data_IF_137330225307
#
_entry.id   IF_137330225307
#
_cell.length_a   1.000
_cell.length_b   1.000
_cell.length_c   1.000
_cell.angle_alpha   90.00
_cell.angle_beta   90.00
_cell.angle_gamma   90.00
#
_symmetry.space_group_name_H-M   'P 1'
#
loop_
_entity.id
_entity.type
_entity.pdbx_description
1 polymer ?
#
# COMPACT_ATOMS: atom_id res chain seq x y z
N UNK A 1 -11.03 3.49 2.90
CA UNK A 1 -10.51 4.86 3.32
C UNK A 1 -9.59 5.68 3.41
N UNK A 2 -8.50 4.82 3.20
CA UNK A 2 -6.38 5.25 3.24
C UNK A 2 -6.50 5.89 2.21
N UNK A 3 -7.61 5.27 1.03
CA UNK A 3 -7.30 6.02 -0.54
C UNK A 3 -8.13 7.56 -0.44
N UNK A 4 -8.96 7.34 0.12
CA UNK A 4 -9.49 8.61 0.26
C UNK A 4 -8.88 9.82 1.36
N UNK A 5 -8.21 9.75 2.33
CA UNK A 5 -6.95 10.09 2.69
C UNK A 5 -6.18 10.33 2.41
N UNK A 6 -5.24 9.56 1.36
CA UNK A 6 -4.73 10.34 0.37
C UNK A 6 -5.28 11.39 -0.66
N UNK A 7 -6.18 11.34 -1.04
CA UNK A 7 -7.00 11.64 -1.97
C UNK A 7 -6.97 13.35 -1.48
N UNK A 8 -7.90 13.39 0.03
CA UNK A 8 -8.29 14.86 0.56
C UNK A 8 -6.46 15.53 1.02
N UNK A 9 -6.17 14.64 1.49
CA UNK A 9 -4.07 15.22 1.51
C UNK A 9 -3.62 15.89 0.59
N UNK A 10 -4.14 15.05 -0.55
CA UNK A 10 -3.92 16.07 -1.91
C UNK A 10 -4.81 16.88 -2.54
N UNK A 11 -5.71 16.81 -2.01
CA UNK A 11 -6.46 18.19 -2.70
C UNK A 11 -6.49 19.20 -1.55
N UNK A 12 -5.79 18.87 -0.39
CA UNK A 12 -5.79 20.22 0.52
C UNK A 12 -4.08 20.55 0.05
N UNK A 13 -3.75 19.75 -0.45
CA UNK A 13 -1.68 20.41 -1.21
C UNK A 13 -1.86 21.12 -2.61
N UNK A 14 -3.05 20.74 -2.88
CA UNK A 14 -3.58 21.25 -4.47
C UNK A 14 -4.10 22.77 -4.09
N UNK A 15 -5.24 22.69 -3.44
CA UNK A 15 -5.91 23.38 -3.28
C UNK A 15 -5.06 24.51 -3.11
N UNK A 16 -4.27 25.05 -1.53
CA UNK A 16 -3.53 25.37 -0.39
C UNK A 16 -2.28 25.64 -1.10
N UNK A 17 -1.44 25.64 -1.74
CA UNK A 17 0.11 25.44 -2.12
C UNK A 17 0.62 26.83 -1.47
N UNK A 18 0.19 28.04 -0.89
CA UNK A 18 0.20 29.27 -0.30
C UNK A 18 0.66 28.51 1.40
N UNK A 19 -0.30 27.62 1.71
CA UNK A 19 -0.75 27.44 3.23
C UNK A 19 1.15 26.61 3.31
N UNK A 20 1.63 25.57 2.59
CA UNK A 20 2.27 24.55 2.57
C UNK A 20 3.45 25.04 2.53
N UNK A 21 3.31 26.01 1.30
CA UNK A 21 5.36 26.30 0.93
C UNK A 21 6.07 27.00 2.30
N UNK A 22 5.01 27.92 2.81
CA UNK A 22 5.14 28.73 3.70
C UNK A 22 5.37 28.30 5.65
N UNK A 23 5.09 27.55 5.65
CA UNK A 23 4.72 26.47 7.00
C UNK A 23 5.07 24.98 6.88
N UNK A 24 6.15 24.68 7.34
CA UNK A 24 6.71 23.95 7.36
C UNK A 24 6.68 23.31 9.02
N UNK A 25 5.45 23.26 9.48
CA UNK A 25 5.14 22.75 10.45
C UNK A 25 4.52 21.16 10.42
N UNK A 26 5.44 20.64 10.12
CA UNK A 26 5.47 18.85 10.44
C UNK A 26 4.25 18.06 10.78
N UNK A 27 4.01 19.33 12.26
CA UNK A 27 3.07 18.92 13.24
C UNK A 27 1.72 18.74 13.10
N UNK A 28 1.22 19.99 12.33
CA UNK A 28 -0.04 20.03 11.87
C UNK A 28 -0.82 19.33 11.06
N UNK A 29 0.38 18.19 9.13
CA UNK A 29 -0.48 17.32 8.74
C UNK A 29 0.06 16.04 9.82
N UNK A 30 0.83 16.03 10.80
CA UNK A 30 0.64 14.93 11.69
C UNK A 30 -0.45 14.84 12.05
N UNK A 31 -1.46 16.21 12.69
CA UNK A 31 -2.33 15.57 13.61
C UNK A 31 -3.32 15.26 12.95
N UNK A 32 -3.57 15.75 11.13
CA UNK A 32 -4.70 15.62 10.84
C UNK A 32 -4.27 14.38 10.08
N UNK A 33 -3.43 13.46 9.87
CA UNK A 33 -3.14 11.85 9.58
C UNK A 33 -3.69 11.16 10.75
N UNK A 34 -3.08 11.66 12.43
CA UNK A 34 -3.31 11.01 12.99
C UNK A 34 -4.95 11.11 13.68
N UNK A 35 -5.68 12.17 13.12
CA UNK A 35 -7.06 12.55 13.42
C UNK A 35 -8.16 11.46 12.35
N UNK A 36 -7.43 11.22 11.13
CA UNK A 36 -8.06 10.46 10.44
C UNK A 36 -7.61 8.97 10.28
N UNK A 37 -6.45 8.58 11.00
CA UNK A 37 -6.09 7.11 11.61
C UNK A 37 -7.09 6.77 12.42
N UNK A 38 -7.44 7.52 13.66
CA UNK A 38 -8.11 7.38 14.47
C UNK A 38 -9.79 7.05 13.94
N UNK A 39 -10.32 7.47 13.10
CA UNK A 39 -11.32 7.71 12.59
C UNK A 39 -11.80 6.19 11.74
N UNK A 40 -10.60 6.36 11.08
CA UNK A 40 -10.32 4.56 10.30
C UNK A 40 -10.13 3.49 11.81
N UNK A 41 -9.22 3.71 12.81
CA UNK A 41 -9.48 2.80 13.81
C UNK A 41 -10.70 2.57 14.15
N UNK A 42 -11.55 3.69 14.93
CA UNK A 42 -13.18 3.21 15.36
C UNK A 42 -13.78 2.98 13.98
N UNK A 43 -13.73 3.14 13.03
CA UNK A 43 -14.45 2.80 11.84
C UNK A 43 -14.26 1.30 11.76
N UNK A 44 -12.96 0.43 11.68
CA UNK A 44 -12.67 -0.45 11.59
C UNK A 44 -12.91 -1.53 12.93
N UNK A 45 -13.07 -1.07 14.17
CA UNK A 45 -13.75 -1.57 15.31
C UNK A 45 -14.99 -1.24 15.17
N UNK A 46 -15.68 -0.88 14.54
CA UNK A 46 -17.22 -0.99 14.90
C UNK A 46 -17.51 -1.78 13.72
N UNK A 47 -17.01 -2.34 12.22
CA UNK A 47 -16.72 -3.55 11.62
C UNK A 47 -16.88 -4.91 12.74
N UNK A 48 -15.18 -4.91 12.97
CA UNK A 48 -15.36 -5.77 13.48
C UNK A 48 -16.36 -6.39 14.46
N UNK A 49 -16.67 -5.36 15.56
CA UNK A 49 -17.67 -5.24 16.79
C UNK A 49 -18.92 -6.00 16.04
N UNK A 50 -19.78 -5.13 15.12
CA UNK A 50 -20.59 -6.08 14.12
C UNK A 50 -20.69 -7.21 13.76
N UNK A 51 -19.50 -7.81 13.47
CA UNK A 51 -18.95 -8.84 12.55
C UNK A 51 -18.78 -10.08 13.94
N UNK A 52 -18.76 -9.96 15.19
CA UNK A 52 -18.57 -10.72 16.11
C UNK A 52 -20.05 -10.64 16.89
N UNK A 53 -20.80 -9.85 17.01
CA UNK A 53 -22.55 -10.11 17.00
C UNK A 53 -23.00 -10.57 16.01
N UNK A 54 -22.68 -10.60 14.84
CA UNK A 54 -23.62 -11.66 13.55
C UNK A 54 -22.84 -13.16 14.04
N UNK A 55 -21.48 -13.24 14.13
CA UNK A 55 -21.13 -14.72 14.56
C UNK A 55 -21.93 -15.34 15.62
N UNK A 56 -21.78 -14.62 16.79
CA UNK A 56 -22.08 -15.65 18.13
C UNK A 56 -23.56 -14.86 18.45
N UNK A 57 -24.50 -15.02 17.70
CA UNK A 57 -25.56 -14.28 17.71
C UNK A 57 -26.55 -15.48 16.83
N UNK A 58 -26.08 -16.07 16.09
CA UNK A 58 -26.19 -17.27 14.62
C UNK A 58 -25.82 -18.65 15.18
N UNK A 59 -26.46 -19.13 16.11
CA UNK A 59 -26.57 -20.82 16.85
C UNK A 59 -26.32 -21.91 15.39
N UNK A 60 -26.38 -21.55 14.76
CA UNK A 60 -26.09 -22.87 13.26
C UNK A 60 -25.26 -21.97 11.88
N UNK A 61 -24.47 -21.77 12.07
CA UNK A 61 -23.30 -21.12 10.81
C UNK A 61 -22.25 -22.00 11.01
N UNK A 62 -22.17 -22.46 9.70
CA UNK A 62 -20.32 -23.05 9.01
C UNK A 62 -19.60 -21.62 9.53
N UNK A 63 -18.31 -21.94 10.19
CA UNK A 63 -17.44 -20.86 10.38
C UNK A 63 -16.08 -21.10 9.40
N UNK A 64 -16.59 -19.71 8.60
CA UNK A 64 -15.66 -19.63 7.21
C UNK A 64 -14.67 -18.60 8.30
N UNK A 65 -13.40 -18.90 8.40
CA UNK A 65 -12.30 -18.15 8.20
C UNK A 65 -12.17 -17.04 6.93
N UNK A 66 -12.85 -16.94 6.80
CA UNK A 66 -13.00 -15.73 5.56
C UNK A 66 -13.90 -14.36 5.98
N UNK A 67 -13.84 -13.10 5.11
CA UNK A 67 -14.04 -12.20 5.68
C UNK A 67 -15.44 -12.15 4.56
N UNK A 68 -16.22 -12.70 3.88
CA UNK A 68 -17.09 -12.92 2.95
C UNK A 68 -18.28 -13.83 4.21
N UNK A 69 -18.31 -14.29 5.66
CA UNK A 69 -18.69 -14.18 6.39
C UNK A 69 -20.05 -13.31 7.07
N UNK A 70 -18.89 -11.92 6.39
CA UNK A 70 -19.67 -10.58 7.08
C UNK A 70 -20.64 -10.21 6.23
N UNK A 71 -21.00 -10.75 4.68
CA UNK A 71 -21.70 -10.36 3.86
C UNK A 71 -23.30 -11.27 4.11
N UNK A 72 -23.62 -11.59 5.73
CA UNK A 72 -24.90 -12.53 5.59
C UNK A 72 -25.68 -11.54 6.23
N UNK A 73 -26.79 -11.27 6.19
CA UNK A 73 -27.61 -10.12 6.82
C UNK A 73 -27.45 -8.69 6.93
N UNK A 74 -28.45 -7.76 6.98
CA UNK A 74 -28.14 -6.63 6.76
C UNK A 74 -26.85 -5.77 7.34
N UNK A 75 -25.88 -6.01 7.85
CA UNK A 75 -24.50 -5.91 7.93
C UNK A 75 -23.66 -5.97 6.41
N UNK A 76 -24.22 -6.41 5.75
CA UNK A 76 -23.60 -6.75 4.27
C UNK A 76 -24.49 -5.44 3.65
N UNK A 77 -25.43 -5.14 4.00
CA UNK A 77 -25.92 -3.81 3.13
C UNK A 77 -25.41 -2.95 3.21
N UNK A 78 -25.40 -2.42 4.82
CA UNK A 78 -24.48 -1.33 5.43
C UNK A 78 -23.06 -1.34 4.92
N UNK A 79 -22.93 -2.58 4.89
CA UNK A 79 -21.01 -2.63 4.34
C UNK A 79 -20.70 -2.01 3.13
N UNK A 80 -21.80 -2.58 1.98
CA UNK A 80 -21.85 -2.49 0.45
C UNK A 80 -22.24 -0.49 0.73
N UNK A 81 -23.16 -0.32 1.23
CA UNK A 81 -23.74 1.12 1.11
C UNK A 81 -22.93 2.04 1.39
N UNK A 82 -21.92 1.70 2.66
CA UNK A 82 -20.97 2.68 2.96
C UNK A 82 -19.64 2.57 2.03
N UNK A 83 -19.17 1.65 1.68
CA UNK A 83 -18.50 1.41 0.72
C UNK A 83 -18.49 2.46 -1.17
N UNK A 84 -19.93 2.15 -1.32
CA UNK A 84 -20.55 2.84 -1.90
C UNK A 84 -20.31 4.59 -1.72
N UNK A 85 -20.54 4.73 -0.76
CA UNK A 85 -20.35 6.01 -0.05
C UNK A 85 -19.20 6.91 -0.50
N UNK A 86 -18.32 5.91 0.47
CA UNK A 86 -17.14 6.60 0.29
C UNK A 86 -16.48 6.52 -0.95
N UNK A 87 -16.58 5.10 -1.59
CA UNK A 87 -16.33 5.52 -3.54
C UNK A 87 -16.64 6.53 -3.90
N UNK A 88 -17.63 7.07 -3.75
CA UNK A 88 -18.53 8.62 -4.40
C UNK A 88 -17.68 9.75 -4.01
N UNK A 89 -17.72 10.02 -2.54
CA UNK A 89 -16.68 10.65 -2.00
C UNK A 89 -15.09 11.19 -2.34
N UNK A 90 -14.99 9.89 -2.52
CA UNK A 90 -13.09 9.56 -3.39
C UNK A 90 -12.95 9.98 -4.28
N UNK A 91 -14.27 9.79 -5.44
CA UNK A 91 -14.39 10.20 -6.55
C UNK A 91 -14.64 11.84 -6.70
N UNK A 92 -15.28 12.20 -6.32
CA UNK A 92 -15.57 13.97 -6.22
C UNK A 92 -14.15 14.50 -5.37
N UNK A 93 -13.68 14.10 -4.59
CA UNK A 93 -11.90 14.52 -4.12
C UNK A 93 -11.36 14.66 -5.55
N UNK A 94 -11.84 13.57 -6.17
CA UNK A 94 -10.29 13.88 -7.49
C UNK A 94 -10.48 14.34 -8.45
N UNK A 95 -12.08 14.80 -8.91
CA UNK A 95 -12.25 15.54 -9.60
C UNK A 95 -11.85 17.10 -9.18
N UNK A 96 -12.19 17.32 -7.98
CA UNK A 96 -11.86 18.63 -7.43
C UNK A 96 -10.14 18.65 -8.03
N UNK A 97 -9.14 18.00 -7.17
CA UNK A 97 -8.11 17.83 -7.74
C UNK A 97 -7.34 18.23 -9.38
N UNK A 98 -8.48 16.91 -10.17
CA UNK A 98 -8.39 17.23 -11.79
C UNK A 98 -8.68 18.96 -11.90
N UNK A 99 -9.69 19.07 -11.47
CA UNK A 99 -10.07 20.27 -11.96
C UNK A 99 -8.71 21.72 -11.68
N UNK A 100 -8.11 21.23 -10.30
CA UNK A 100 -7.69 22.38 -9.92
C UNK A 100 -6.01 22.24 -10.49
N UNK A 101 -5.94 21.46 -10.67
CA UNK A 101 -4.37 21.00 -11.84
C UNK A 101 -5.04 21.65 -13.39
N UNK A 102 -5.81 21.25 -13.51
CA UNK A 102 -5.96 21.73 -15.12
C UNK A 102 -6.13 23.05 -15.25
N UNK A 103 -6.67 24.04 -14.08
CA UNK A 103 -6.50 25.54 -13.98
C UNK A 103 -4.83 26.04 -13.58
N UNK A 104 -4.50 24.90 -13.19
CA UNK A 104 -3.04 25.95 -12.65
C UNK A 104 -1.88 25.98 -13.82
N UNK A 105 -2.08 26.80 -14.52
CA UNK A 105 -1.09 26.92 -15.69
C UNK A 105 0.50 27.64 -14.86
N UNK A 106 1.21 26.77 -14.87
CA UNK A 106 2.58 26.85 -14.08
C UNK A 106 4.08 26.79 -14.77
N UNK A 107 5.12 26.95 -14.70
CA UNK A 107 6.23 27.09 -15.05
C UNK A 107 6.66 25.62 -15.74
N UNK A 108 6.90 25.37 -16.31
CA UNK A 108 7.09 24.16 -17.11
C UNK A 108 7.58 22.85 -16.67
N UNK A 109 8.73 23.35 -16.06
CA UNK A 109 9.81 22.14 -15.99
C UNK A 109 9.19 21.56 -14.33
N UNK A 110 9.10 22.23 -13.64
CA UNK A 110 8.71 21.93 -11.95
C UNK A 110 7.28 21.22 -12.17
N UNK A 111 6.00 21.78 -13.27
CA UNK A 111 5.30 21.30 -13.17
C UNK A 111 4.93 20.00 -13.99
N UNK A 112 6.12 19.67 -14.87
CA UNK A 112 6.30 18.16 -15.45
C UNK A 112 6.21 17.21 -14.67
N UNK A 113 6.98 17.02 -14.00
CA UNK A 113 7.30 16.20 -12.83
C UNK A 113 5.97 16.00 -11.34
N UNK A 114 5.54 17.32 -11.42
CA UNK A 114 4.37 16.82 -10.44
C UNK A 114 3.30 16.71 -10.83
N UNK A 115 2.70 17.07 -12.17
CA UNK A 115 1.47 16.46 -13.05
C UNK A 115 1.95 14.82 -13.03
N UNK A 116 3.52 14.32 -13.62
CA UNK A 116 3.40 13.16 -13.89
C UNK A 116 3.10 12.19 -12.07
N UNK A 117 3.60 12.61 -11.26
CA UNK A 117 3.13 12.17 -10.04
C UNK A 117 2.00 12.31 -9.79
N UNK A 118 1.14 13.15 -9.71
CA UNK A 118 -0.39 13.30 -10.03
C UNK A 118 -1.38 12.41 -10.81
N UNK A 119 -0.77 12.44 -12.02
CA UNK A 119 -1.29 11.35 -12.60
C UNK A 119 -0.79 9.98 -12.42
N UNK A 120 -0.06 9.62 -11.59
CA UNK A 120 0.24 8.33 -11.08
C UNK A 120 -0.56 7.63 -10.24
N UNK A 121 -0.74 8.64 -9.70
CA UNK A 121 -1.58 8.58 -8.39
C UNK A 121 -3.56 8.73 -8.55
N UNK A 122 -3.76 9.84 -9.38
CA UNK A 122 -4.99 9.75 -10.24
C UNK A 122 -5.15 7.97 -10.67
N UNK A 123 -4.26 7.14 -11.27
CA UNK A 123 -3.97 5.83 -12.28
C UNK A 123 -4.08 5.14 -11.55
N UNK A 124 -3.45 4.72 -10.50
CA UNK A 124 -3.42 3.82 -9.18
C UNK A 124 -5.07 3.92 -8.38
N UNK A 125 -5.56 5.30 -8.18
CA UNK A 125 -7.16 5.25 -7.70
C UNK A 125 -8.40 4.92 -8.57
N UNK A 126 -7.44 5.27 -9.62
CA UNK A 126 -8.83 4.57 -11.05
C UNK A 126 -8.78 3.64 -10.30
N UNK A 127 -7.92 2.78 -10.46
CA UNK A 127 -7.83 1.33 -10.74
C UNK A 127 -8.81 0.35 -9.55
N UNK A 128 -8.19 0.90 -8.30
CA UNK A 128 -8.80 0.75 -7.40
C UNK A 128 -10.06 0.82 -6.77
N UNK A 129 -10.70 2.26 -7.88
CA UNK A 129 -11.96 2.22 -7.92
C UNK A 129 -12.88 1.41 -8.58
N UNK A 130 -12.33 1.29 -9.60
CA UNK A 130 -12.62 0.43 -10.97
C UNK A 130 -12.70 -1.13 -9.96
N UNK A 131 -12.11 -1.41 -9.52
CA UNK A 131 -11.84 -2.52 -8.66
C UNK A 131 -12.93 -3.21 -7.66
N UNK A 132 -13.11 -1.63 -6.69
CA UNK A 132 -14.49 -1.52 -5.39
C UNK A 132 -15.18 -1.73 -6.53
N UNK A 133 -15.67 -1.04 -7.36
CA UNK A 133 -17.13 -1.13 -8.01
C UNK A 133 -17.60 -2.21 -8.55
N UNK A 134 -16.97 -2.50 -9.26
CA UNK A 134 -16.41 -4.24 -10.10
C UNK A 134 -17.56 -4.95 -8.74
N UNK A 135 -16.48 -5.32 -8.05
CA UNK A 135 -16.86 -6.26 -6.95
C UNK A 135 -17.94 -5.55 -6.32
N UNK A 136 -18.64 -4.39 -6.11
CA UNK A 136 -20.00 -4.15 -5.29
C UNK A 136 -20.89 -4.21 -6.17
N UNK A 137 -20.85 -3.95 -7.43
CA UNK A 137 -21.89 -4.21 -8.50
C UNK A 137 -21.87 -5.38 -8.43
N UNK A 138 -21.29 -6.50 -8.92
CA UNK A 138 -21.56 -7.66 -8.92
C UNK A 138 -21.91 -8.44 -7.70
N UNK A 139 -21.06 -7.88 -6.42
CA UNK A 139 -22.02 -8.62 -5.17
C UNK A 139 -23.19 -8.51 -5.43
N UNK A 140 -23.72 -6.98 -5.26
CA UNK A 140 -25.21 -6.32 -5.12
C UNK A 140 -26.27 -7.36 -6.39
N UNK A 141 -25.19 -7.54 -7.46
CA UNK A 141 -26.30 -8.38 -8.78
C UNK A 141 -26.11 -9.81 -7.90
N UNK A 142 -25.49 -10.46 -7.64
CA UNK A 142 -25.34 -11.86 -7.03
C UNK A 142 -26.53 -11.89 -5.92
N UNK A 143 -26.82 -10.61 -4.93
CA UNK A 143 -27.41 -10.86 -3.56
C UNK A 143 -28.85 -10.72 -4.15
N UNK A 144 -29.05 -9.70 -5.17
CA UNK A 144 -30.66 -9.21 -5.74
C UNK A 144 -30.99 -10.46 -7.07
N UNK A 145 -30.27 -10.61 -8.02
CA UNK A 145 -30.75 -10.81 -8.57
C UNK A 145 -30.75 -12.54 -8.86
N UNK A 146 -29.85 -13.27 -8.25
CA UNK A 146 -29.89 -14.76 -8.53
C UNK A 146 -29.59 -15.57 -7.19
N UNK A 147 -30.38 -16.29 -6.66
CA UNK A 147 -30.55 -17.03 -5.55
C UNK A 147 -29.54 -18.06 -5.82
N UNK A 148 -28.73 -18.09 -5.21
CA UNK A 148 -27.45 -18.63 -5.08
C UNK A 148 -27.80 -19.59 -3.62
N UNK A 149 -26.86 -20.94 -3.89
CA UNK A 149 -26.71 -21.79 -2.89
C UNK A 149 -25.31 -21.41 -1.87
N UNK A 150 -25.18 -21.17 -0.90
CA UNK A 150 -24.40 -20.45 0.26
C UNK A 150 -23.17 -20.69 -0.09
N UNK A 151 -22.87 -22.24 -0.56
CA UNK A 151 -21.58 -22.23 -1.23
C UNK A 151 -21.11 -22.01 -2.10
N UNK A 152 -22.33 -21.51 -3.27
CA UNK A 152 -21.83 -20.88 -4.90
C UNK A 152 -21.67 -19.85 -4.37
N UNK A 153 -22.09 -18.84 -3.50
CA UNK A 153 -22.06 -17.58 -3.55
C UNK A 153 -20.36 -17.50 -2.85
N UNK A 154 -20.42 -18.13 -1.84
CA UNK A 154 -18.91 -18.39 -1.17
C UNK A 154 -17.73 -18.53 -2.29
N UNK A 155 -17.72 -19.46 -3.73
CA UNK A 155 -16.75 -19.51 -3.92
C UNK A 155 -16.59 -18.10 -4.83
N UNK A 156 -17.89 -17.85 -5.55
CA UNK A 156 -17.83 -16.42 -6.52
C UNK A 156 -17.48 -15.02 -5.68
N UNK A 157 -17.81 -14.87 -4.80
CA UNK A 157 -17.25 -13.76 -3.05
C UNK A 157 -15.83 -14.02 -3.26
N UNK A 158 -15.16 -14.96 -3.04
CA UNK A 158 -14.05 -15.71 -3.52
C UNK A 158 -12.98 -15.14 -4.17
N UNK A 159 -13.49 -15.30 -5.77
CA UNK A 159 -12.89 -15.36 -7.08
C UNK A 159 -13.42 -13.70 -6.94
N UNK A 160 -14.02 -12.83 -6.95
CA UNK A 160 -14.30 -11.56 -6.93
C UNK A 160 -13.62 -10.93 -5.98
N UNK A 161 -13.09 -11.45 -4.92
CA UNK A 161 -11.87 -10.57 -3.99
C UNK A 161 -10.50 -10.84 -4.54
N UNK A 162 -10.27 -12.08 -4.78
CA UNK A 162 -8.92 -12.04 -5.95
C UNK A 162 -8.51 -11.44 -6.70
N UNK A 163 -9.70 -10.41 -7.57
CA UNK A 163 -9.55 -9.55 -8.54
C UNK A 163 -9.45 -8.24 -8.23
N UNK A 164 -10.15 -8.29 -6.84
CA UNK A 164 -9.83 -6.50 -5.65
C UNK A 164 -8.19 -6.73 -5.05
N UNK A 165 -7.51 -8.07 -4.45
CA UNK A 165 -6.72 -8.17 -4.76
C UNK A 165 -5.54 -7.86 -6.01
N UNK A 166 -5.84 -8.25 -6.84
CA UNK A 166 -4.80 -7.65 -7.98
C UNK A 166 -5.06 -6.26 -8.46
N UNK A 167 -6.21 -5.76 -8.48
CA UNK A 167 -6.13 -4.64 -8.57
C UNK A 167 -5.66 -3.58 -7.59
N UNK A 168 -5.43 -3.91 -5.68
CA UNK A 168 -4.65 -3.25 -5.06
C UNK A 168 -3.18 -3.31 -5.21
N UNK A 169 -2.49 -4.77 -5.83
CA UNK A 169 -1.68 -4.72 -5.64
C UNK A 169 -0.53 -4.40 -6.82
N UNK A 170 -1.74 -3.99 -8.06
CA UNK A 170 -1.28 -3.16 -9.28
C UNK A 170 -0.65 -1.93 -8.92
N UNK A 171 -1.35 -1.45 -7.78
CA UNK A 171 -0.63 0.08 -7.24
C UNK A 171 0.55 0.52 -6.68
N UNK A 172 1.54 -0.72 -6.50
CA UNK A 172 2.93 -0.68 -6.28
C UNK A 172 3.62 -0.43 -7.55
N UNK A 173 3.76 -1.69 -8.69
CA UNK A 173 4.31 -1.27 -9.99
C UNK A 173 3.89 -0.31 -10.36
N UNK A 174 2.32 0.67 -10.69
CA UNK A 174 2.33 1.73 -11.05
C UNK A 174 2.79 2.66 -10.86
N UNK A 175 3.22 2.68 -8.89
CA UNK A 175 4.06 3.73 -8.46
C UNK A 175 5.45 4.23 -8.75
N UNK A 176 5.75 2.53 -8.88
CA UNK A 176 7.35 2.19 -9.47
C UNK A 176 7.50 3.04 -10.64
N UNK A 177 6.17 2.57 -11.69
CA UNK A 177 6.81 2.83 -13.30
C UNK A 177 6.71 4.99 -13.03
N UNK A 178 6.07 5.59 -12.62
CA UNK A 178 5.21 6.69 -12.44
C UNK A 178 6.29 7.90 -11.62
N UNK A 179 7.07 7.22 -10.50
CA UNK A 179 7.44 8.23 -9.33
C UNK A 179 8.88 7.81 -9.34
N UNK A 180 9.51 8.82 -9.93
CA UNK A 180 11.34 8.55 -9.46
C UNK A 180 11.41 8.64 -8.45
N UNK A 181 10.96 9.38 -7.58
CA UNK A 181 11.26 9.35 -5.88
C UNK A 181 11.29 8.20 -5.20
N UNK A 182 9.99 7.09 -6.07
CA UNK A 182 10.05 6.18 -4.91
C UNK A 182 10.71 4.92 -6.15
N UNK A 183 11.01 5.27 -6.73
CA UNK A 183 11.97 4.02 -7.24
C UNK A 183 13.58 4.65 -7.29
N UNK A 184 14.05 6.00 -6.60
CA UNK A 184 15.22 6.34 -6.01
C UNK A 184 15.41 5.85 -4.48
N UNK A 185 13.62 5.62 -3.82
CA UNK A 185 13.98 5.32 -2.36
C UNK A 185 14.21 3.78 -2.07
N UNK A 186 13.18 3.03 -3.65
CA UNK A 186 13.33 1.57 -3.23
C UNK A 186 14.71 0.92 -3.68
N UNK A 187 15.51 1.67 -4.81
CA UNK A 187 16.93 1.25 -5.17
C UNK A 187 17.49 1.78 -4.24
N UNK A 188 17.64 2.71 -3.37
CA UNK A 188 18.47 2.65 -1.99
C UNK A 188 18.21 1.80 -0.76
N UNK A 189 16.88 1.37 -0.21
CA UNK A 189 16.57 0.02 0.21
C UNK A 189 17.24 -1.14 -0.02
N UNK A 190 16.67 -1.41 -1.58
CA UNK A 190 17.78 -2.77 -2.08
C UNK A 190 19.29 -2.74 -2.27
N UNK A 191 19.74 -1.57 -1.99
CA UNK A 191 21.29 -1.32 -1.65
C UNK A 191 21.64 -1.74 -0.29
N UNK A 192 20.48 -1.16 0.68
CA UNK A 192 21.08 -1.47 1.99
C UNK A 192 21.22 -2.91 2.22
N UNK A 193 20.32 -3.57 1.74
CA UNK A 193 20.40 -5.27 1.71
C UNK A 193 21.06 -5.81 1.12
N UNK A 194 21.30 -5.50 -0.45
CA UNK A 194 22.26 -5.85 -0.70
C UNK A 194 24.22 -6.18 -0.65
N UNK A 195 24.39 -4.60 0.29
CA UNK A 195 25.76 -4.59 1.45
C UNK A 195 25.49 -5.37 2.44
N UNK A 196 24.23 -5.89 3.14
CA UNK A 196 24.51 -6.65 4.03
C UNK A 196 24.41 -8.24 4.08
N UNK A 197 23.96 -8.02 2.25
CA UNK A 197 24.58 -9.82 1.53
C UNK A 197 25.80 -9.90 1.32
N UNK A 198 26.54 -8.93 1.02
CA UNK A 198 27.64 -9.00 0.90
C UNK A 198 27.82 -9.23 -0.88
N UNK A 199 26.94 -8.74 -1.52
CA UNK A 199 27.19 -8.12 -2.96
C UNK A 199 27.77 -6.49 -3.17
N UNK A 200 29.23 -7.21 -3.44
CA UNK A 200 30.35 -6.20 -3.78
C UNK A 200 29.35 -4.77 -4.56
N UNK A 201 29.93 -3.29 -4.75
CA UNK A 201 29.18 -2.51 -5.42
C UNK A 201 29.66 -2.62 -6.75
N UNK A 202 30.80 -3.22 -7.21
CA UNK A 202 31.35 -3.33 -8.44
C UNK A 202 30.08 -3.66 -9.58
N UNK A 203 29.19 -4.74 -9.14
CA UNK A 203 28.42 -5.69 -9.83
C UNK A 203 27.24 -4.81 -10.45
N UNK A 204 26.85 -3.32 -9.49
CA UNK A 204 25.69 -2.43 -10.04
C UNK A 204 25.98 -1.45 -10.14
N UNK A 205 26.89 -0.93 -10.33
CA UNK A 205 27.64 0.45 -10.57
C UNK A 205 27.50 0.55 -12.33
N UNK A 206 27.34 -0.41 -13.29
CA UNK A 206 27.30 -0.84 -14.76
C UNK A 206 25.99 -0.83 -14.94
N UNK A 207 24.76 -0.78 -13.93
CA UNK A 207 23.55 -0.28 -14.08
C UNK A 207 22.54 1.32 -14.24
N UNK A 208 23.76 1.93 -13.61
CA UNK A 208 23.47 3.52 -13.75
C UNK A 208 23.53 4.13 -15.26
N UNK A 209 24.20 3.55 -16.58
CA UNK A 209 24.51 3.84 -17.93
C UNK A 209 23.28 3.23 -18.86
N UNK A 210 22.95 2.26 -18.37
CA UNK A 210 21.82 0.91 -19.34
C UNK A 210 20.39 1.24 -19.00
N UNK A 211 19.62 1.69 -19.72
CA UNK A 211 18.21 0.69 -19.55
C UNK A 211 18.09 -0.51 -19.28
N UNK A 212 18.62 -1.43 -19.08
CA UNK A 212 19.00 -2.43 -19.52
C UNK A 212 19.88 -3.40 -18.06
N UNK A 213 18.92 -3.96 -16.68
CA UNK A 213 19.45 -4.80 -16.34
C UNK A 213 19.73 -6.01 -16.24
N UNK A 214 20.56 -6.75 -16.63
CA UNK A 214 21.06 -7.66 -16.97
C UNK A 214 21.84 -8.17 -15.45
N UNK A 215 21.36 -8.90 -15.08
CA UNK A 215 21.47 -9.74 -13.94
C UNK A 215 22.34 -10.87 -14.07
N UNK A 216 23.59 -11.19 -13.92
CA UNK A 216 24.46 -11.89 -14.28
C UNK A 216 25.21 -12.17 -12.72
N UNK A 217 24.76 -13.02 -12.40
CA UNK A 217 24.65 -13.67 -10.70
C UNK A 217 26.14 -14.46 -10.71
N UNK A 218 27.10 -13.94 -10.44
CA UNK A 218 28.35 -14.75 -10.08
C UNK A 218 28.41 -15.35 -8.83
N UNK A 219 27.88 -16.38 -7.89
CA UNK A 219 28.48 -15.90 -6.68
C UNK A 219 29.62 -16.93 -6.37
N UNK A 220 29.99 -15.62 -5.91
CA UNK A 220 31.39 -15.73 -5.27
C UNK A 220 31.95 -17.04 -4.31
N UNK A 221 32.32 -17.64 -4.77
CA UNK A 221 32.87 -19.19 -3.40
C UNK A 221 34.06 -18.36 -2.71
N UNK A 222 33.84 -17.60 -2.11
CA UNK A 222 35.09 -16.82 -0.70
C UNK A 222 34.57 -16.84 0.31
N UNK A 223 33.68 -17.59 1.01
CA UNK A 223 33.63 -17.16 2.73
C UNK A 223 34.80 -18.80 3.07
N UNK A 224 35.50 -18.28 3.31
CA UNK A 224 37.25 -19.46 4.12
C UNK A 224 36.85 -18.29 5.39
N UNK A 225 36.32 -19.23 5.61
CA UNK A 225 36.52 -19.12 7.66
C UNK A 225 38.02 -18.96 8.21
N UNK A 226 38.90 -18.39 8.35
CA UNK A 226 40.03 -18.48 8.68
C UNK A 226 40.02 -18.41 10.28
N UNK A 227 39.90 -19.82 10.82
CA UNK A 227 40.11 -19.81 11.88
C UNK A 227 41.62 -19.70 12.77
N UNK A 228 42.52 -18.99 13.25
CA UNK A 228 44.08 -18.76 13.77
C UNK A 228 43.75 -17.43 14.28
N UNK A 229 43.81 -17.54 15.70
CA UNK A 229 44.57 -16.48 16.23
C UNK A 229 43.99 -16.84 17.90
N UNK A 230 44.50 -17.71 18.33
CA UNK A 230 44.30 -17.79 20.22
C UNK A 230 45.94 -18.04 20.79
N UNK A 231 46.52 -16.82 20.79
CA UNK A 231 48.25 -16.63 21.70
C UNK A 231 47.90 -16.53 22.70
N UNK A 232 47.59 -17.80 24.10
CA UNK A 232 48.12 -17.71 24.89
C UNK A 232 49.02 -17.57 25.82
N UNK A 233 49.71 -17.02 26.02
CA UNK A 233 50.91 -16.30 26.81
C UNK A 233 51.09 -17.85 28.38
N UNK A 234 52.33 -18.95 27.84
CA UNK A 234 52.54 -18.95 29.73
C UNK A 234 54.09 -18.82 30.17
N UNK A 235 53.85 -17.89 31.01
CA UNK A 235 54.51 -17.32 32.46
C UNK A 235 55.75 -18.45 32.77
N UNK A 236 57.15 -18.11 32.81
CA UNK A 236 57.75 -17.84 33.78
C UNK A 236 57.79 -18.90 35.08
N UNK A 237 58.85 -19.79 35.70
CA UNK A 237 58.61 -20.00 36.88
C UNK A 237 60.09 -20.76 36.65
N UNK A 238 61.12 -19.98 37.46
CA UNK A 238 62.34 -20.67 38.09
C UNK A 238 61.68 -21.16 39.60
N UNK A 239 63.05 -22.01 40.12
CA UNK A 239 63.39 -22.59 41.08
C UNK A 239 64.39 -22.34 42.01
N UNK A 240 64.88 -21.23 42.03
CA UNK A 240 65.89 -21.71 43.33
C UNK A 240 65.76 -21.04 44.53
N UNK A 241 65.19 -21.96 45.41
CA UNK A 241 65.46 -21.94 47.03
C UNK A 241 64.43 -23.03 47.46
#
# INVERSE_FOLDING_TARGET
MLTLAIGLDRLLHATFPIFFFNRTESRSMLYYSMVLAGFCFAYGFYIVYGSIRVVFGSRERYVSCGINDLYIDNLANDIVRNNIIWNILTLICYLAVWIVLKQRKTNAATDHATRRLFMSLASTMVINFFGWFIYSMFSLALTYFITLNIMQLWCVGGSLAIVMALASLSCAPLLYTFSKEYRRAFQRQFWAIGRCVGLDASYFAASKDNSHVIFNVRISPSVIINHTELRSSTQNGNPNH
#
